data_IF_626283973331
#
_entry.id   IF_626283973331
#
_cell.length_a   1.000
_cell.length_b   1.000
_cell.length_c   1.000
_cell.angle_alpha   90.00
_cell.angle_beta   90.00
_cell.angle_gamma   90.00
#
_symmetry.space_group_name_H-M   'P 1'
#
loop_
_entity.id
_entity.type
_entity.pdbx_description
1 polymer ?
#
# COMPACT_ATOMS: atom_id res chain seq x y z
N UNK A 1 -35.12 4.18 -12.08
CA UNK A 1 -33.46 4.87 -11.53
C UNK A 1 -32.77 3.82 -10.91
N UNK A 2 -31.92 3.30 -11.51
CA UNK A 2 -30.68 2.25 -10.56
C UNK A 2 -29.98 3.16 -9.84
N UNK A 3 -29.86 3.55 -8.43
CA UNK A 3 -28.77 3.66 -7.95
C UNK A 3 -27.75 2.61 -7.75
N UNK A 4 -26.86 2.30 -8.13
CA UNK A 4 -25.43 1.31 -7.79
C UNK A 4 -24.82 1.75 -6.72
N UNK A 5 -25.03 1.54 -5.60
CA UNK A 5 -23.98 1.94 -4.68
C UNK A 5 -23.48 0.87 -4.12
N UNK A 6 -22.04 0.62 -3.99
CA UNK A 6 -20.94 0.11 -3.35
C UNK A 6 -21.16 -1.32 -3.21
N UNK A 7 -20.02 -1.98 -4.14
CA UNK A 7 -19.07 -2.68 -3.92
C UNK A 7 -17.75 -2.22 -3.87
N UNK A 8 -17.27 -1.29 -3.90
CA UNK A 8 -16.15 -0.76 -3.81
C UNK A 8 -15.11 -0.75 -2.39
N UNK A 9 -15.96 -1.36 -1.37
CA UNK A 9 -15.14 -1.59 -0.10
C UNK A 9 -14.39 -3.03 -0.08
N UNK A 10 -15.05 -4.00 -0.45
CA UNK A 10 -14.40 -4.99 -0.87
C UNK A 10 -12.61 -5.04 -1.67
N UNK A 11 -12.66 -4.34 -2.16
CA UNK A 11 -11.21 -4.56 -3.45
C UNK A 11 -10.30 -3.81 -2.48
N UNK A 12 -10.49 -2.10 -1.67
CA UNK A 12 -9.98 -1.34 -1.52
C UNK A 12 -8.65 -2.45 -0.17
N UNK A 13 -9.83 -2.86 0.69
CA UNK A 13 -8.75 -3.53 1.68
C UNK A 13 -8.17 -4.56 1.48
N UNK A 14 -8.65 -5.49 0.50
CA UNK A 14 -8.03 -6.36 -0.10
C UNK A 14 -6.46 -5.61 -0.42
N UNK A 15 -6.45 -4.95 -1.38
CA UNK A 15 -5.70 -3.93 -1.93
C UNK A 15 -4.56 -3.55 -0.91
N UNK A 16 -4.90 -2.98 0.75
CA UNK A 16 -4.03 -2.73 1.79
C UNK A 16 -3.42 -4.03 1.88
N UNK A 17 -3.89 -4.94 2.39
CA UNK A 17 -3.48 -6.27 3.04
C UNK A 17 -2.36 -6.95 2.13
N UNK A 18 -2.63 -6.80 0.83
CA UNK A 18 -1.55 -7.06 -0.14
C UNK A 18 -0.37 -5.86 -0.15
N UNK A 19 -0.62 -4.71 0.13
CA UNK A 19 0.76 -4.14 0.02
C UNK A 19 1.19 -4.32 1.23
N UNK A 20 0.09 -4.46 2.83
CA UNK A 20 1.51 -4.33 4.08
C UNK A 20 2.31 -5.75 3.67
N UNK A 21 1.28 -6.78 3.01
CA UNK A 21 2.07 -8.29 3.21
C UNK A 21 3.74 -8.02 2.21
N UNK A 22 3.46 -7.15 1.03
CA UNK A 22 4.46 -6.90 -0.02
C UNK A 22 5.91 -6.59 0.86
N UNK A 23 5.03 -5.51 1.73
CA UNK A 23 6.60 -4.12 2.22
C UNK A 23 7.32 -5.38 3.53
N UNK A 24 6.01 -6.32 4.29
CA UNK A 24 6.58 -7.54 4.92
C UNK A 24 7.85 -8.38 4.85
N UNK A 25 7.88 -8.60 3.23
CA UNK A 25 8.66 -9.47 2.48
C UNK A 25 9.46 -9.31 2.46
N UNK A 26 9.55 -7.83 1.42
CA UNK A 26 10.75 -6.69 1.22
C UNK A 26 11.57 -6.50 2.28
N UNK A 27 11.04 -5.78 3.57
CA UNK A 27 12.09 -5.90 4.66
C UNK A 27 12.52 -6.94 4.80
N UNK A 28 12.11 -8.54 5.19
CA UNK A 28 12.51 -9.78 5.50
C UNK A 28 13.87 -10.06 4.51
N UNK A 29 13.37 -9.53 2.89
CA UNK A 29 14.58 -9.59 1.90
C UNK A 29 15.53 -8.81 2.06
N UNK A 30 15.53 -7.32 2.38
CA UNK A 30 16.71 -6.63 2.94
C UNK A 30 17.53 -6.93 3.89
N UNK A 31 17.25 -7.80 5.23
CA UNK A 31 17.63 -8.02 5.90
C UNK A 31 18.40 -9.05 5.71
N UNK A 32 18.37 -10.07 4.73
CA UNK A 32 19.43 -11.42 4.42
C UNK A 32 19.97 -10.68 3.25
N UNK A 33 19.66 -9.53 2.47
CA UNK A 33 20.60 -8.68 1.61
C UNK A 33 21.86 -7.82 2.43
N UNK A 34 21.31 -7.25 3.44
CA UNK A 34 22.03 -6.63 4.83
C UNK A 34 23.18 -7.97 5.38
N UNK A 35 22.71 -8.87 5.95
CA UNK A 35 23.26 -10.08 6.08
C UNK A 35 24.40 -10.88 5.44
N UNK A 36 23.90 -11.03 4.32
CA UNK A 36 24.66 -11.80 2.66
C UNK A 36 25.76 -10.23 2.69
N UNK A 37 25.88 -9.09 2.79
CA UNK A 37 26.59 -8.32 2.06
C UNK A 37 26.52 -7.78 0.37
N UNK A 38 25.25 -8.03 0.38
CA UNK A 38 24.66 -7.95 -0.58
C UNK A 38 24.36 -6.31 -1.47
N UNK A 39 25.34 -5.77 -1.32
CA UNK A 39 25.34 -4.04 -1.70
C UNK A 39 23.91 -3.30 -2.68
N UNK A 40 24.20 -3.82 -4.01
CA UNK A 40 23.82 -4.03 -5.51
C UNK A 40 21.94 -4.56 -4.81
N UNK A 41 21.87 -5.52 -4.39
CA UNK A 41 20.14 -5.63 -3.86
C UNK A 41 20.05 -5.37 -2.80
N UNK A 42 20.51 -4.85 -1.97
CA UNK A 42 20.30 -3.53 -0.84
C UNK A 42 19.53 -2.23 -1.42
N UNK A 43 20.50 -1.89 -2.26
CA UNK A 43 19.92 -0.60 -3.08
C UNK A 43 18.55 -1.03 -3.87
N UNK A 44 18.74 -1.98 -4.40
CA UNK A 44 17.19 -2.30 -5.00
C UNK A 44 16.17 -2.83 -4.52
N UNK A 45 16.32 -3.11 -3.50
CA UNK A 45 15.35 -3.53 -2.16
C UNK A 45 14.91 -2.66 -1.47
N UNK A 46 15.71 -1.25 -1.20
CA UNK A 46 15.23 -0.18 -0.47
C UNK A 46 14.85 1.11 -1.66
N UNK A 47 14.55 1.22 -2.71
CA UNK A 47 13.75 1.93 -3.69
C UNK A 47 12.20 1.11 -4.00
N UNK A 48 12.61 -0.23 -3.76
CA UNK A 48 11.01 -0.80 -4.34
C UNK A 48 10.28 -0.54 -3.05
N UNK A 49 10.86 -0.49 -1.60
CA UNK A 49 10.54 -0.11 -0.51
C UNK A 49 9.71 1.19 -0.42
N UNK A 50 10.19 2.12 -1.15
CA UNK A 50 9.84 3.55 -1.22
C UNK A 50 8.69 3.67 -1.89
N UNK A 51 9.17 3.19 -3.34
CA UNK A 51 7.77 2.87 -3.96
C UNK A 51 6.36 2.02 -3.75
N UNK A 52 6.54 1.12 -2.55
CA UNK A 52 5.30 0.84 -2.17
C UNK A 52 4.80 1.90 -1.03
N UNK A 53 5.68 2.35 -0.13
CA UNK A 53 5.54 3.12 0.79
C UNK A 53 4.91 4.36 0.34
N UNK A 54 5.34 4.79 -0.72
CA UNK A 54 4.73 6.21 -1.41
C UNK A 54 3.39 5.69 -1.89
N UNK A 55 2.73 4.53 -2.58
CA UNK A 55 1.98 3.88 -3.18
C UNK A 55 0.41 3.99 -2.04
N UNK A 56 1.33 3.41 -0.64
CA UNK A 56 0.29 3.09 0.63
C UNK A 56 -0.20 4.81 1.17
N UNK A 57 0.49 5.87 0.90
CA UNK A 57 0.86 6.73 1.31
C UNK A 57 -0.78 7.44 0.51
N UNK A 58 -0.42 7.21 -0.86
CA UNK A 58 -1.74 7.90 -1.96
C UNK A 58 -2.84 6.92 -1.83
N UNK A 59 -2.93 5.95 -1.52
CA UNK A 59 -4.16 4.83 -1.47
C UNK A 59 -4.99 5.47 -0.10
N UNK A 60 -4.09 6.01 1.40
CA UNK A 60 -4.31 6.20 1.83
C UNK A 60 -5.57 7.91 1.83
N UNK A 61 -4.75 8.99 1.25
CA UNK A 61 -5.12 10.07 1.23
C UNK A 61 -6.67 9.83 0.83
N UNK A 62 -6.83 9.20 -0.76
CA UNK A 62 -7.72 9.28 -1.32
C UNK A 62 -8.97 8.22 -1.00
N UNK A 63 -8.70 7.01 0.50
CA UNK A 63 -9.90 6.56 1.21
C UNK A 63 -10.16 8.08 2.19
N UNK A 64 -9.17 8.86 2.79
CA UNK A 64 -9.68 9.36 3.92
C UNK A 64 -10.52 10.69 3.08
N UNK A 65 -9.96 11.17 2.10
CA UNK A 65 -10.94 12.34 1.69
C UNK A 65 -12.40 11.72 0.76
N UNK A 66 -12.36 10.34 0.30
CA UNK A 66 -13.81 9.81 0.02
C UNK A 66 -14.63 9.94 1.48
N UNK A 67 -13.67 9.48 2.88
CA UNK A 67 -14.75 9.39 3.84
C UNK A 67 -14.88 10.84 3.97
N UNK A 68 -14.14 11.96 4.29
CA UNK A 68 -14.44 13.61 4.34
C UNK A 68 -15.81 13.46 3.13
N UNK A 69 -16.14 13.47 2.07
CA UNK A 69 -17.15 13.66 1.27
C UNK A 69 -18.09 13.21 1.78
N UNK A 70 -18.14 11.66 2.52
CA UNK A 70 -19.56 11.35 2.65
C UNK A 70 -19.88 11.61 3.56
N UNK A 71 -19.18 12.32 4.95
CA UNK A 71 -19.77 12.66 6.11
C UNK A 71 -20.43 13.90 5.48
N UNK A 72 -19.94 14.96 4.55
CA UNK A 72 -21.01 16.04 4.26
C UNK A 72 -22.28 15.87 3.36
N UNK A 73 -22.30 14.65 2.86
CA UNK A 73 -23.60 14.42 2.31
C UNK A 73 -24.54 13.97 3.00
N UNK A 74 -24.08 14.10 4.50
CA UNK A 74 -25.71 14.22 5.58
C UNK A 74 -26.14 15.55 6.41
#
# INVERSE_FOLDING_TARGET
MIAITQDFRGTAHHTEKNLERQIKIKKMQLKIAQEGNMPCVIEAIQSQLEELERLGYDSQQDSDFQALMSLLDD
#
